data_IF_472900519869
#
_entry.id   IF_472900519869
#
_cell.length_a   1.000
_cell.length_b   1.000
_cell.length_c   1.000
_cell.angle_alpha   90.00
_cell.angle_beta   90.00
_cell.angle_gamma   90.00
#
_symmetry.space_group_name_H-M   'P 1'
#
loop_
_entity.id
_entity.type
_entity.pdbx_description
1 polymer ?
#
# COMPACT_ATOMS: atom_id res chain seq x y z
N UNK A 1 -64.38 5.82 -64.00
CA UNK A 1 -64.13 6.87 -62.98
C UNK A 1 -64.28 5.96 -61.83
N UNK A 2 -63.91 4.95 -61.43
CA UNK A 2 -64.15 3.98 -60.27
C UNK A 2 -63.83 5.16 -58.70
N UNK A 3 -64.88 5.49 -57.92
CA UNK A 3 -64.28 5.43 -56.42
C UNK A 3 -64.52 4.31 -55.50
N UNK A 4 -63.60 4.01 -54.75
CA UNK A 4 -63.46 3.02 -53.82
C UNK A 4 -63.36 3.86 -52.72
N UNK A 5 -64.51 3.13 -51.28
CA UNK A 5 -64.33 3.84 -50.09
C UNK A 5 -63.72 2.87 -49.49
N UNK A 6 -62.88 3.68 -48.67
CA UNK A 6 -62.18 3.27 -47.58
C UNK A 6 -62.58 3.02 -46.47
N UNK A 7 -62.87 2.28 -45.36
CA UNK A 7 -63.34 2.29 -43.85
C UNK A 7 -61.94 1.64 -43.29
N UNK A 8 -62.04 2.76 -42.43
CA UNK A 8 -60.79 2.46 -41.34
C UNK A 8 -61.46 2.06 -40.19
N UNK A 9 -60.63 0.58 -39.86
CA UNK A 9 -61.23 -0.23 -38.41
C UNK A 9 -60.38 -0.15 -37.54
N UNK A 10 -60.61 0.55 -36.45
CA UNK A 10 -59.74 0.71 -35.53
C UNK A 10 -59.70 -0.97 -34.64
N UNK A 11 -58.19 -1.39 -34.58
CA UNK A 11 -57.77 -1.95 -33.55
C UNK A 11 -57.00 -1.55 -32.17
N UNK A 12 -58.24 -1.88 -30.91
CA UNK A 12 -57.91 -1.84 -29.83
C UNK A 12 -56.57 -3.13 -29.76
N UNK A 13 -55.40 -2.64 -29.11
CA UNK A 13 -54.36 -3.39 -28.80
C UNK A 13 -54.43 -3.27 -27.16
N UNK A 14 -55.08 -4.43 -26.41
CA UNK A 14 -54.86 -4.10 -25.06
C UNK A 14 -53.28 -4.64 -24.45
N UNK A 15 -52.57 -3.79 -23.91
CA UNK A 15 -51.70 -3.27 -22.81
C UNK A 15 -51.63 -4.09 -21.79
N UNK A 16 -51.30 -5.31 -21.64
CA UNK A 16 -51.02 -6.11 -20.33
C UNK A 16 -49.75 -5.43 -19.47
N UNK A 17 -49.42 -4.93 -18.37
CA UNK A 17 -48.51 -4.22 -17.81
C UNK A 17 -47.41 -5.65 -17.30
N UNK A 18 -46.35 -5.68 -18.11
CA UNK A 18 -45.09 -6.34 -17.66
C UNK A 18 -44.98 -6.14 -15.98
N UNK A 19 -45.28 -6.83 -15.34
CA UNK A 19 -44.14 -6.66 -14.29
C UNK A 19 -42.90 -6.58 -14.26
N UNK A 20 -42.42 -5.35 -13.81
CA UNK A 20 -40.87 -5.35 -13.83
C UNK A 20 -40.85 -5.80 -12.27
N UNK A 21 -40.43 -7.08 -11.93
CA UNK A 21 -39.49 -7.42 -11.22
C UNK A 21 -38.51 -6.77 -10.64
N UNK A 22 -38.69 -5.80 -9.95
CA UNK A 22 -37.49 -5.39 -9.05
C UNK A 22 -36.82 -5.98 -9.26
N UNK A 23 -35.48 -6.73 -9.05
CA UNK A 23 -34.31 -7.38 -8.59
C UNK A 23 -34.18 -6.51 -7.26
N UNK A 24 -34.42 -6.93 -5.77
CA UNK A 24 -33.87 -6.37 -4.84
C UNK A 24 -32.15 -6.02 -4.76
N UNK A 25 -31.99 -4.77 -4.99
CA UNK A 25 -30.08 -4.42 -4.88
C UNK A 25 -29.76 -4.96 -3.77
N UNK A 26 -29.09 -5.63 -3.48
CA UNK A 26 -28.17 -6.51 -3.12
C UNK A 26 -27.54 -5.39 -2.09
N UNK A 27 -27.56 -5.37 -0.37
CA UNK A 27 -26.94 -4.08 0.15
C UNK A 27 -25.51 -4.59 -0.05
N UNK A 28 -24.54 -3.04 -0.67
CA UNK A 28 -23.13 -3.05 -0.57
C UNK A 28 -22.59 -3.64 0.87
N UNK A 29 -21.28 -4.67 0.52
CA UNK A 29 -20.17 -5.34 1.37
C UNK A 29 -20.06 -4.07 2.19
N UNK A 30 -20.30 -4.71 3.52
CA UNK A 30 -19.69 -3.61 4.14
C UNK A 30 -17.76 -4.01 4.57
N UNK A 31 -17.30 -3.20 4.23
CA UNK A 31 -15.27 -3.50 4.32
C UNK A 31 -15.00 -2.75 5.71
N UNK A 32 -14.66 -3.83 6.66
CA UNK A 32 -14.21 -3.27 7.84
C UNK A 32 -12.56 -3.33 7.32
N UNK A 33 -11.84 -4.00 7.01
CA UNK A 33 -10.64 -3.46 6.58
C UNK A 33 -10.02 -3.93 5.01
N UNK A 34 -9.62 -3.10 4.31
CA UNK A 34 -8.98 -3.20 3.48
C UNK A 34 -7.53 -3.20 2.77
N UNK A 35 -7.14 -4.48 2.52
CA UNK A 35 -5.50 -4.44 2.25
C UNK A 35 -5.18 -4.28 0.73
N UNK A 36 -4.67 -3.37 0.94
CA UNK A 36 -4.32 -3.06 -0.41
C UNK A 36 -2.76 -2.97 -0.92
N UNK A 37 -2.32 -4.54 -1.80
CA UNK A 37 -1.00 -4.70 -2.21
C UNK A 37 -0.66 -4.11 -3.44
N UNK A 38 0.12 -4.37 -4.07
CA UNK A 38 0.88 -3.54 -5.43
C UNK A 38 0.99 -4.74 -6.10
N UNK A 39 1.75 -5.78 -6.00
CA UNK A 39 1.32 -7.08 -7.07
C UNK A 39 1.77 -8.13 -6.63
N UNK A 40 1.48 -9.01 -8.06
CA UNK A 40 1.70 -10.26 -7.52
C UNK A 40 2.60 -11.01 -8.57
N UNK A 41 3.58 -12.35 -8.31
CA UNK A 41 4.67 -12.45 -9.24
C UNK A 41 4.05 -13.61 -10.03
N UNK A 42 2.46 -14.29 -9.60
CA UNK A 42 2.49 -15.46 -10.59
C UNK A 42 0.66 -15.39 -10.15
N UNK A 43 0.61 -16.85 -9.72
CA UNK A 43 -0.73 -17.12 -8.96
C UNK A 43 -0.53 -16.37 -7.90
N UNK A 44 -2.18 -16.58 -7.42
CA UNK A 44 -2.28 -16.20 -6.05
C UNK A 44 -2.11 -17.27 -4.49
N UNK A 45 -1.79 -18.22 -5.08
CA UNK A 45 -1.45 -19.53 -4.20
C UNK A 45 -0.15 -20.29 -4.81
N UNK A 46 0.43 -21.22 -4.20
CA UNK A 46 1.16 -22.07 -4.38
C UNK A 46 2.46 -22.36 -5.38
N UNK A 47 2.85 -20.85 -5.74
CA UNK A 47 3.90 -20.35 -6.25
C UNK A 47 4.86 -19.52 -5.44
N UNK A 48 5.70 -18.64 -6.74
CA UNK A 48 6.31 -17.80 -6.23
C UNK A 48 5.32 -16.58 -5.79
N UNK A 49 5.37 -16.32 -4.30
CA UNK A 49 4.68 -15.23 -3.73
C UNK A 49 5.17 -13.67 -3.88
N UNK A 50 4.73 -12.67 -4.70
CA UNK A 50 4.20 -11.33 -4.55
C UNK A 50 3.86 -11.17 -3.10
N UNK A 51 3.57 -9.59 -3.28
CA UNK A 51 2.88 -8.92 -1.37
C UNK A 51 1.62 -9.42 -1.88
N UNK A 52 0.79 -9.95 -2.29
CA UNK A 52 -0.62 -10.15 -2.21
C UNK A 52 -0.75 -11.97 -2.09
N UNK A 53 0.05 -12.75 -2.35
CA UNK A 53 -0.28 -14.27 -2.46
C UNK A 53 -0.18 -14.57 -0.34
N UNK A 54 0.15 -14.07 0.04
CA UNK A 54 0.20 -14.46 1.36
C UNK A 54 -0.91 -13.91 1.98
N UNK A 55 -1.49 -12.91 1.82
CA UNK A 55 -2.66 -12.16 2.05
C UNK A 55 -3.73 -13.20 1.39
N UNK A 56 -4.16 -13.13 0.59
CA UNK A 56 -4.81 -14.25 -0.41
C UNK A 56 -5.41 -15.50 0.12
N UNK A 57 -3.89 -16.01 0.49
CA UNK A 57 -4.03 -17.27 1.10
C UNK A 57 -4.55 -17.60 2.96
N UNK A 58 -4.69 -16.47 3.15
CA UNK A 58 -5.28 -16.18 4.20
C UNK A 58 -6.26 -16.05 4.41
N UNK A 59 -6.75 -14.64 3.42
CA UNK A 59 -7.94 -14.06 3.59
C UNK A 59 -9.56 -14.71 2.36
N UNK A 60 -8.67 -15.03 1.34
CA UNK A 60 -9.57 -15.17 0.07
C UNK A 60 -9.41 -16.73 -0.57
N UNK A 61 -9.00 -17.89 -0.16
CA UNK A 61 -8.97 -18.75 -1.29
C UNK A 61 -9.92 -19.25 -1.41
N UNK A 62 -11.47 -18.81 -0.61
CA UNK A 62 -12.54 -19.31 -0.86
C UNK A 62 -13.48 -18.04 -1.69
N UNK A 63 -12.89 -17.00 -1.81
CA UNK A 63 -13.46 -15.45 -2.12
C UNK A 63 -13.89 -15.88 -3.83
N UNK A 64 -14.68 -15.38 -4.01
CA UNK A 64 -14.84 -15.21 -5.75
C UNK A 64 -14.52 -13.24 -6.06
N UNK A 65 -13.42 -13.71 -7.19
CA UNK A 65 -13.15 -12.31 -7.76
C UNK A 65 -14.01 -11.55 -8.09
N UNK A 66 -14.13 -10.12 -7.89
CA UNK A 66 -14.83 -8.73 -7.97
C UNK A 66 -14.63 -8.10 -8.81
N UNK A 67 -15.26 -8.20 -10.03
CA UNK A 67 -14.19 -7.48 -11.19
C UNK A 67 -14.50 -5.36 -10.84
N UNK A 68 -14.11 -4.86 -10.43
CA UNK A 68 -13.89 -3.70 -10.16
C UNK A 68 -13.82 -2.87 -11.39
N UNK A 69 -15.00 -1.89 -11.96
CA UNK A 69 -14.46 -1.21 -13.10
C UNK A 69 -13.61 -0.50 -13.10
N UNK A 70 -11.98 -0.19 -13.58
CA UNK A 70 -11.19 0.50 -13.76
C UNK A 70 -9.90 0.46 -13.06
N UNK A 71 -10.21 -0.83 -11.92
CA UNK A 71 -9.36 -1.24 -11.15
C UNK A 71 -8.48 -2.24 -11.72
N UNK A 72 -6.63 -2.66 -11.47
CA UNK A 72 -5.86 -3.05 -12.43
C UNK A 72 -6.42 -4.46 -12.40
N UNK A 73 -6.73 -4.90 -10.75
CA UNK A 73 -7.19 -6.56 -10.42
C UNK A 73 -8.27 -6.71 -9.86
N UNK A 74 -8.71 -7.79 -9.56
CA UNK A 74 -10.58 -7.73 -9.22
C UNK A 74 -10.04 -7.88 -7.68
N UNK A 75 -11.20 -7.14 -6.80
CA UNK A 75 -10.94 -7.31 -5.58
C UNK A 75 -11.41 -8.60 -5.06
N UNK A 76 -10.82 -9.16 -3.91
CA UNK A 76 -11.87 -10.23 -3.20
C UNK A 76 -12.36 -9.51 -1.89
N UNK A 77 -12.95 -10.25 -1.21
CA UNK A 77 -14.11 -10.04 0.14
C UNK A 77 -14.25 -11.65 0.97
N UNK A 78 -14.20 -11.86 2.23
CA UNK A 78 -14.80 -12.45 2.60
C UNK A 78 -15.96 -12.19 3.96
N UNK A 79 -16.71 -13.16 4.58
CA UNK A 79 -17.40 -13.21 5.33
C UNK A 79 -17.54 -12.13 6.55
N UNK A 80 -16.38 -11.64 7.10
CA UNK A 80 -15.88 -11.11 8.23
C UNK A 80 -15.77 -9.81 8.01
N UNK A 81 -15.95 -9.49 6.46
CA UNK A 81 -15.56 -8.14 5.84
C UNK A 81 -14.05 -7.53 5.37
N UNK A 82 -13.34 -8.50 5.52
CA UNK A 82 -11.74 -8.62 5.36
C UNK A 82 -11.46 -8.67 3.53
N UNK A 83 -11.44 -7.10 2.95
CA UNK A 83 -11.25 -6.91 1.55
C UNK A 83 -9.71 -6.89 0.89
N UNK A 84 -9.70 -7.26 0.17
CA UNK A 84 -7.96 -6.71 -0.71
C UNK A 84 -7.99 -6.74 -2.25
N UNK A 85 -7.14 -6.50 -2.20
CA UNK A 85 -6.48 -6.00 -4.06
C UNK A 85 -5.46 -5.92 -3.97
N UNK A 86 -5.22 -6.49 -5.49
CA UNK A 86 -3.62 -5.72 -6.05
C UNK A 86 -4.17 -4.39 -6.85
N UNK A 87 -3.64 -3.50 -6.64
CA UNK A 87 -3.75 -2.25 -7.30
C UNK A 87 -2.34 -1.64 -8.19
N UNK A 88 -1.72 -2.12 -8.35
CA UNK A 88 -0.48 -1.90 -9.06
C UNK A 88 0.93 -1.16 -8.55
N UNK A 89 1.52 -1.17 -9.39
CA UNK A 89 3.10 -0.38 -8.70
C UNK A 89 3.17 0.69 -8.78
N UNK A 90 3.87 2.07 -8.64
CA UNK A 90 4.09 3.23 -8.52
C UNK A 90 2.67 4.13 -8.21
N UNK A 91 2.72 5.33 -8.25
CA UNK A 91 1.58 6.06 -7.65
C UNK A 91 0.04 6.27 -8.84
N UNK A 92 0.87 6.49 -9.81
CA UNK A 92 -0.53 6.16 -10.75
C UNK A 92 -1.28 5.09 -11.04
N UNK A 93 -0.68 3.69 -11.04
CA UNK A 93 -1.44 2.46 -10.91
C UNK A 93 -2.71 2.49 -9.55
N UNK A 94 -1.83 2.57 -8.89
CA UNK A 94 -2.26 2.29 -7.65
C UNK A 94 -2.96 3.37 -7.32
N UNK A 95 -3.17 4.51 -7.48
CA UNK A 95 -4.23 5.72 -7.30
C UNK A 95 -5.34 5.28 -7.82
N UNK A 96 -5.19 4.97 -9.14
CA UNK A 96 -6.09 4.39 -10.37
C UNK A 96 -7.08 3.93 -9.56
N UNK A 97 -6.18 2.21 -9.74
CA UNK A 97 -7.10 1.12 -8.95
C UNK A 97 -8.04 1.61 -7.67
N UNK A 98 -7.24 2.07 -6.45
CA UNK A 98 -7.96 2.82 -5.64
C UNK A 98 -9.06 3.39 -5.68
N UNK A 99 -8.53 4.61 -6.65
CA UNK A 99 -10.36 5.32 -6.63
C UNK A 99 -11.44 4.63 -7.35
N UNK A 100 -10.82 3.80 -8.47
CA UNK A 100 -11.67 2.78 -8.92
C UNK A 100 -12.62 1.72 -8.00
N UNK A 101 -11.91 1.13 -7.01
CA UNK A 101 -12.39 0.36 -6.09
C UNK A 101 -13.27 1.09 -5.23
N UNK A 102 -13.28 2.38 -4.17
CA UNK A 102 -13.41 3.28 -3.36
C UNK A 102 -14.77 3.82 -4.09
N UNK A 103 -15.06 3.98 -5.48
CA UNK A 103 -16.06 3.95 -5.99
C UNK A 103 -17.23 3.46 -6.65
N UNK A 104 -16.69 1.82 -6.17
CA UNK A 104 -17.75 0.70 -6.91
C UNK A 104 -18.92 0.70 -5.71
N UNK A 105 -19.94 0.87 -6.19
CA UNK A 105 -21.36 0.99 -5.72
C UNK A 105 -21.51 -0.67 -4.48
N UNK A 106 -20.97 -1.60 -5.08
CA UNK A 106 -21.09 -2.87 -4.28
C UNK A 106 -20.22 -2.85 -3.18
N UNK A 107 -18.94 -1.65 -2.82
CA UNK A 107 -19.00 -1.66 -1.33
C UNK A 107 -19.34 -0.05 -0.73
N UNK A 108 -19.31 -0.75 1.24
CA UNK A 108 -19.49 0.36 1.87
C UNK A 108 -17.66 0.64 2.30
N UNK A 109 -17.18 1.60 1.99
CA UNK A 109 -15.68 1.62 3.14
C UNK A 109 -16.08 3.11 3.99
N UNK A 110 -17.23 3.03 4.59
CA UNK A 110 -17.71 4.52 5.39
C UNK A 110 -16.88 4.28 6.74
N UNK A 111 -16.68 3.11 7.43
CA UNK A 111 -16.15 2.88 8.55
C UNK A 111 -14.96 2.23 8.04
N UNK A 112 -14.25 1.68 6.88
CA UNK A 112 -12.70 0.69 6.60
C UNK A 112 -11.94 1.13 7.26
N UNK A 113 -10.75 0.10 7.69
CA UNK A 113 -9.44 0.28 7.83
C UNK A 113 -8.78 0.15 6.78
N UNK A 114 -7.83 0.91 6.22
CA UNK A 114 -6.98 0.32 5.39
C UNK A 114 -5.62 0.24 5.53
N UNK A 115 -4.50 -0.78 5.25
CA UNK A 115 -3.57 -1.41 5.23
C UNK A 115 -2.70 -1.87 3.89
N UNK A 116 -1.97 -0.27 3.84
CA UNK A 116 -1.47 -0.32 2.21
C UNK A 116 -0.05 -1.38 2.90
N UNK A 117 0.41 -2.32 2.14
CA UNK A 117 0.97 -3.41 2.80
C UNK A 117 1.85 -3.66 0.77
N UNK A 118 3.17 -3.75 1.28
CA UNK A 118 4.20 -4.48 0.30
C UNK A 118 5.17 -4.37 1.02
N UNK A 119 6.32 -4.54 -0.17
CA UNK A 119 7.48 -4.61 0.00
C UNK A 119 8.69 -3.15 -0.33
N UNK A 120 9.27 -3.05 0.02
CA UNK A 120 10.18 -1.59 -0.16
C UNK A 120 11.63 -1.89 0.78
N UNK A 121 12.64 -0.44 0.05
CA UNK A 121 14.01 -0.55 0.09
C UNK A 121 14.20 -0.06 2.10
N UNK A 122 15.03 -0.02 2.25
CA UNK A 122 15.58 0.96 3.68
C UNK A 122 16.78 1.20 3.87
N UNK A 123 16.82 1.91 4.49
CA UNK A 123 18.82 2.72 4.62
C UNK A 123 19.00 1.80 5.66
N UNK A 124 20.63 1.18 5.44
CA UNK A 124 21.66 0.20 6.72
C UNK A 124 21.51 1.43 7.67
N UNK A 125 21.81 2.40 7.65
CA UNK A 125 21.96 3.26 8.98
C UNK A 125 20.49 3.17 10.23
N UNK A 126 19.75 2.54 9.57
CA UNK A 126 18.21 2.58 10.30
C UNK A 126 17.66 1.43 10.34
N UNK A 127 17.89 0.66 9.23
CA UNK A 127 17.23 -1.03 9.04
C UNK A 127 17.89 -1.74 8.82
N UNK A 128 17.00 -2.87 8.64
CA UNK A 128 17.94 -4.29 7.95
C UNK A 128 16.90 -4.95 7.00
N UNK A 129 17.68 -5.89 6.30
CA UNK A 129 17.15 -6.56 4.76
C UNK A 129 15.34 -7.70 6.10
N UNK A 130 14.51 -8.14 5.62
CA UNK A 130 13.37 -8.42 6.40
C UNK A 130 12.57 -7.94 7.76
N UNK A 131 13.30 -6.73 7.98
CA UNK A 131 12.62 -6.02 8.70
C UNK A 131 11.42 -6.00 8.40
N UNK A 132 10.18 -4.93 9.10
CA UNK A 132 8.81 -4.69 9.15
C UNK A 132 8.46 -3.64 9.49
N UNK A 133 8.10 -2.24 8.97
CA UNK A 133 7.53 -1.01 9.07
C UNK A 133 6.36 -0.61 9.01
N UNK A 134 5.54 0.13 10.26
CA UNK A 134 4.69 0.54 9.97
C UNK A 134 4.95 2.04 10.36
N UNK A 135 4.31 3.05 9.30
CA UNK A 135 4.30 4.04 9.08
C UNK A 135 3.81 4.81 9.67
N UNK A 136 4.47 6.10 10.29
CA UNK A 136 4.70 7.00 11.09
C UNK A 136 3.76 8.31 10.43
N UNK A 137 4.72 8.65 9.21
CA UNK A 137 4.14 9.52 7.91
C UNK A 137 4.99 8.82 6.66
N UNK A 138 3.96 9.14 5.93
CA UNK A 138 4.12 9.07 4.33
C UNK A 138 4.31 10.46 3.40
N UNK A 139 5.09 10.53 3.14
CA UNK A 139 5.95 11.38 2.00
C UNK A 139 6.07 11.29 0.47
N UNK A 140 5.73 12.31 0.05
CA UNK A 140 5.88 12.20 -1.60
C UNK A 140 7.07 12.34 -1.89
N UNK A 141 8.16 12.29 -1.86
CA UNK A 141 9.61 12.31 -2.12
C UNK A 141 9.87 13.36 -3.28
N UNK A 142 8.78 13.42 -4.60
CA UNK A 142 9.32 13.97 -5.39
C UNK A 142 8.61 14.85 -5.94
N UNK A 143 6.94 15.45 -5.33
CA UNK A 143 6.44 15.94 -5.81
C UNK A 143 7.15 17.53 -5.40
N UNK A 144 7.38 17.97 -6.12
CA UNK A 144 8.23 19.49 -6.17
C UNK A 144 8.59 20.13 -7.48
N UNK A 145 9.51 21.06 -7.39
CA UNK A 145 10.55 21.49 -8.91
C UNK A 145 11.69 20.59 -8.64
N UNK A 146 12.25 20.53 -9.63
CA UNK A 146 13.78 20.22 -10.22
C UNK A 146 14.00 20.71 -11.61
N UNK A 147 15.26 20.88 -11.65
CA UNK A 147 16.12 21.54 -12.27
C UNK A 147 17.76 20.56 -12.41
N UNK A 148 18.11 21.38 -13.99
CA UNK A 148 19.68 20.05 -14.22
C UNK A 148 20.77 20.87 -12.90
N UNK A 149 21.46 19.79 -12.16
CA UNK A 149 23.19 20.16 -11.49
C UNK A 149 23.44 21.12 -12.34
N UNK A 150 24.09 21.51 -13.20
CA UNK A 150 24.86 22.26 -14.10
C UNK A 150 23.91 23.70 -13.67
N UNK A 151 23.08 23.94 -13.55
CA UNK A 151 22.19 25.32 -13.50
C UNK A 151 22.35 25.57 -12.08
N UNK A 152 22.42 24.61 -11.20
CA UNK A 152 22.27 25.23 -9.92
C UNK A 152 24.28 25.75 -8.90
N UNK A 153 24.32 25.67 -8.42
CA UNK A 153 25.80 25.89 -7.87
C UNK A 153 26.35 24.38 -7.57
N UNK A 154 27.22 23.94 -7.56
CA UNK A 154 27.90 22.84 -7.25
C UNK A 154 27.75 22.38 -6.03
N UNK A 155 27.03 21.20 -5.81
CA UNK A 155 26.20 20.50 -4.70
C UNK A 155 25.44 20.98 -3.88
N UNK A 156 24.73 21.97 -4.33
CA UNK A 156 23.32 22.52 -4.12
C UNK A 156 22.20 21.28 -4.21
N UNK A 157 20.62 20.97 -3.49
CA UNK A 157 20.23 20.65 -3.81
C UNK A 157 19.09 21.45 -5.46
N UNK A 158 19.02 20.25 -5.96
CA UNK A 158 18.63 20.58 -7.48
C UNK A 158 17.08 20.14 -7.67
N UNK A 159 16.50 20.10 -6.51
CA UNK A 159 15.19 19.71 -5.93
C UNK A 159 14.48 20.70 -4.70
N UNK A 160 13.40 21.73 -4.70
CA UNK A 160 13.02 22.10 -3.99
C UNK A 160 11.30 22.21 -3.93
N UNK A 161 11.15 21.47 -2.67
CA UNK A 161 9.09 20.96 -2.29
C UNK A 161 9.16 22.78 -2.66
N UNK A 162 7.90 22.50 -3.40
CA UNK A 162 6.79 23.56 -3.56
C UNK A 162 5.97 24.07 -1.91
N UNK A 163 5.60 25.47 -1.68
CA UNK A 163 5.09 25.50 -0.50
C UNK A 163 3.67 25.44 -1.23
N UNK A 164 2.44 24.95 0.01
CA UNK A 164 1.47 24.97 -0.33
C UNK A 164 0.65 23.14 -0.63
N UNK A 165 1.91 22.58 -0.84
CA UNK A 165 1.86 21.10 -1.37
C UNK A 165 1.75 20.41 -0.27
N UNK A 166 1.96 20.37 0.91
CA UNK A 166 2.05 19.69 2.30
C UNK A 166 0.87 18.81 2.09
N UNK A 167 -0.37 19.65 1.96
CA UNK A 167 -1.67 18.82 1.76
C UNK A 167 -2.07 17.41 1.65
N UNK A 168 -0.89 17.27 0.48
CA UNK A 168 -1.07 16.07 -0.87
C UNK A 168 0.53 15.36 -1.15
N UNK A 169 1.31 15.65 -0.40
CA UNK A 169 2.37 15.45 -0.49
C UNK A 169 3.11 14.56 1.01
N UNK A 170 2.66 15.37 2.00
CA UNK A 170 2.65 14.40 3.41
C UNK A 170 1.83 14.38 4.40
N UNK A 171 1.58 12.66 4.91
CA UNK A 171 0.26 12.67 5.64
C UNK A 171 1.00 11.98 6.99
N UNK A 172 0.56 12.81 8.26
CA UNK A 172 1.33 12.27 9.51
C UNK A 172 -0.10 11.00 9.56
N UNK A 173 0.36 10.01 9.86
CA UNK A 173 -0.71 9.10 10.83
C UNK A 173 -1.06 9.09 12.08
N UNK A 174 -1.93 8.09 11.78
CA UNK A 174 -2.52 8.30 13.29
C UNK A 174 -1.71 7.61 14.11
N UNK A 175 -0.97 8.21 15.27
CA UNK A 175 -0.54 7.67 16.20
C UNK A 175 -0.99 6.60 17.13
N UNK A 176 -2.41 7.12 17.51
CA UNK A 176 -2.99 5.88 18.40
C UNK A 176 -3.42 4.35 17.58
N UNK A 177 -3.42 4.34 16.27
CA UNK A 177 -3.61 3.39 15.23
C UNK A 177 -2.05 2.66 15.29
N UNK A 178 -0.86 3.39 15.03
CA UNK A 178 0.05 3.32 14.64
C UNK A 178 0.79 2.51 15.89
N UNK A 179 0.38 3.16 17.13
CA UNK A 179 0.64 2.31 18.55
C UNK A 179 0.09 1.02 19.27
N UNK A 180 -0.97 1.08 18.19
CA UNK A 180 -1.85 -0.73 18.71
C UNK A 180 -1.11 -1.61 17.54
N UNK A 181 -1.02 -0.62 15.97
CA UNK A 181 -0.14 -1.75 15.47
C UNK A 181 1.00 -2.62 15.88
N UNK A 182 2.23 -1.44 16.17
CA UNK A 182 3.16 -1.58 16.99
C UNK A 182 2.47 -2.97 18.22
N UNK A 183 2.27 -2.66 19.00
CA UNK A 183 1.71 -3.61 19.98
C UNK A 183 1.27 -4.56 19.74
N UNK A 184 0.76 -5.05 18.63
CA UNK A 184 0.12 -6.60 17.98
C UNK A 184 0.93 -7.16 17.78
N UNK A 185 1.63 -6.25 16.94
CA UNK A 185 2.98 -6.85 16.80
C UNK A 185 4.49 -7.19 16.76
N UNK A 186 4.73 -6.86 18.21
CA UNK A 186 5.59 -6.39 18.86
C UNK A 186 6.45 -8.33 19.35
N UNK A 187 5.84 -9.22 19.02
CA UNK A 187 6.43 -10.04 19.53
C UNK A 187 6.14 -11.35 18.39
N UNK A 188 5.94 -10.90 17.33
CA UNK A 188 6.11 -11.67 15.79
C UNK A 188 7.57 -12.24 15.31
N UNK A 189 7.57 -13.09 15.34
CA UNK A 189 8.42 -13.98 15.00
C UNK A 189 8.87 -13.81 13.44
N UNK A 190 9.66 -13.12 13.28
CA UNK A 190 10.02 -12.68 11.80
C UNK A 190 10.93 -14.19 11.38
N UNK A 191 10.78 -13.90 10.23
CA UNK A 191 11.29 -15.09 8.81
C UNK A 191 13.17 -14.08 8.64
N UNK A 192 14.43 -14.88 8.90
CA UNK A 192 15.36 -14.24 8.68
C UNK A 192 16.37 -15.27 7.83
N UNK A 193 16.53 -15.38 6.20
CA UNK A 193 17.13 -15.82 5.42
C UNK A 193 19.02 -16.42 6.07
N UNK A 194 19.29 -17.12 5.43
CA UNK A 194 20.72 -17.09 6.09
C UNK A 194 21.47 -16.04 4.77
N UNK A 195 20.88 -16.39 3.77
CA UNK A 195 21.35 -15.58 2.59
C UNK A 195 21.23 -14.14 3.08
N UNK A 196 20.30 -13.57 3.51
CA UNK A 196 20.08 -12.37 3.88
C UNK A 196 21.08 -11.74 5.01
N UNK A 197 21.37 -12.51 6.17
CA UNK A 197 22.15 -12.75 6.77
C UNK A 197 23.47 -12.27 6.72
N UNK A 198 23.84 -13.10 5.61
CA UNK A 198 25.39 -13.00 4.82
C UNK A 198 25.47 -11.80 3.57
N UNK A 199 24.57 -11.26 3.48
CA UNK A 199 24.59 -10.57 2.62
C UNK A 199 24.86 -9.01 3.38
N UNK A 200 24.19 -8.64 4.75
CA UNK A 200 24.15 -7.78 5.37
C UNK A 200 25.21 -7.43 5.99
N UNK A 201 26.35 -8.39 6.46
CA UNK A 201 27.74 -8.31 6.44
C UNK A 201 28.47 -7.29 5.64
N UNK A 202 28.13 -6.93 4.25
CA UNK A 202 28.54 -6.22 3.32
C UNK A 202 28.48 -4.54 3.80
N UNK A 203 27.81 -4.33 4.96
CA UNK A 203 27.68 -3.13 5.21
C UNK A 203 28.65 -2.79 6.47
N UNK A 204 28.69 -1.77 7.04
CA UNK A 204 29.58 -1.07 8.55
C UNK A 204 28.36 -0.87 9.60
N UNK A 205 27.02 -0.44 9.41
CA UNK A 205 25.93 -0.35 9.68
C UNK A 205 25.77 -1.65 10.90
N UNK A 206 25.45 -1.00 12.21
CA UNK A 206 25.23 -1.95 13.40
C UNK A 206 23.21 -2.47 12.67
N UNK A 207 22.77 -1.15 12.59
CA UNK A 207 21.45 -1.43 12.41
C UNK A 207 21.55 -2.44 11.08
N UNK A 208 21.73 -2.37 9.99
CA UNK A 208 22.24 -3.66 8.93
C UNK A 208 22.51 -4.68 9.14
N UNK A 209 23.04 -4.88 9.82
CA UNK A 209 23.93 -6.00 10.67
C UNK A 209 22.50 -6.99 11.56
N UNK A 210 21.65 -6.35 12.39
CA UNK A 210 20.74 -6.80 13.02
C UNK A 210 19.99 -7.65 12.09
N UNK A 211 19.34 -8.41 13.47
CA UNK A 211 18.36 -9.23 12.72
C UNK A 211 17.10 -8.81 12.80
N UNK A 212 16.04 -9.41 11.64
CA UNK A 212 14.53 -8.40 11.65
C UNK A 212 14.19 -7.99 12.58
N UNK A 213 13.52 -7.13 12.77
CA UNK A 213 12.54 -6.26 13.99
C UNK A 213 11.17 -6.06 13.13
N UNK A 214 10.12 -5.91 13.87
CA UNK A 214 9.16 -4.82 13.81
C UNK A 214 9.71 -3.37 14.12
N UNK A 215 9.68 -2.23 13.51
CA UNK A 215 9.84 -0.92 13.06
C UNK A 215 8.58 -0.07 13.33
N UNK A 216 9.34 1.09 13.35
CA UNK A 216 7.99 2.42 13.20
C UNK A 216 8.91 3.77 12.31
N UNK A 217 8.54 4.28 11.54
CA UNK A 217 9.37 5.33 11.12
C UNK A 217 8.34 5.98 9.62
N UNK A 218 8.81 7.31 9.28
CA UNK A 218 8.36 7.51 7.95
C UNK A 218 8.54 6.66 6.57
N UNK A 219 7.83 6.70 5.88
CA UNK A 219 8.16 5.77 4.97
C UNK A 219 7.93 6.76 3.53
N UNK A 220 8.66 6.97 2.61
CA UNK A 220 9.10 7.97 1.59
C UNK A 220 8.67 7.01 0.09
N UNK A 221 7.60 7.96 -0.17
CA UNK A 221 6.81 7.47 -2.29
C UNK A 221 7.59 7.97 -3.02
N UNK A 222 8.17 7.69 -4.02
CA UNK A 222 8.86 8.01 -4.91
C UNK A 222 8.26 7.27 -6.38
N UNK A 223 8.14 7.98 -7.78
CA UNK A 223 7.48 7.14 -8.76
C UNK A 223 9.26 6.23 -9.31
N UNK A 224 9.94 6.84 -8.88
CA UNK A 224 11.76 6.14 -9.23
C UNK A 224 11.77 5.22 -8.15
N UNK A 225 12.26 3.69 -8.38
CA UNK A 225 13.47 2.95 -7.71
C UNK A 225 14.46 4.31 -7.37
N UNK A 226 14.25 5.18 -6.24
CA UNK A 226 15.41 5.85 -6.19
C UNK A 226 16.29 4.62 -5.00
N UNK A 227 17.56 5.35 -5.46
CA UNK A 227 18.83 4.50 -4.92
C UNK A 227 19.85 5.17 -5.00
N UNK A 228 20.77 4.75 -3.75
CA UNK A 228 22.19 5.27 -3.81
C UNK A 228 22.64 6.47 -2.47
N UNK A 229 23.50 6.28 -2.09
CA UNK A 229 24.06 7.58 -0.93
C UNK A 229 23.64 8.68 -0.66
N UNK A 230 23.77 9.46 -2.34
CA UNK A 230 23.25 10.49 -2.53
C UNK A 230 21.58 10.66 -2.27
N UNK A 231 20.89 9.82 -2.54
CA UNK A 231 19.60 10.09 -2.66
C UNK A 231 19.20 9.80 -1.49
N UNK A 232 19.66 8.66 -0.87
CA UNK A 232 18.92 7.94 0.83
C UNK A 232 19.27 9.35 1.58
N UNK A 233 20.51 10.11 1.79
CA UNK A 233 20.42 11.29 2.28
C UNK A 233 19.44 12.33 2.04
N UNK A 234 19.23 12.60 0.55
CA UNK A 234 17.89 13.59 0.49
C UNK A 234 16.82 13.31 0.92
N UNK A 235 16.09 11.41 1.14
CA UNK A 235 15.34 11.24 1.47
C UNK A 235 15.74 11.53 2.81
N UNK A 236 16.55 11.68 3.84
CA UNK A 236 16.33 12.29 4.93
C UNK A 236 16.42 13.60 5.24
N UNK A 237 17.08 14.45 4.14
CA UNK A 237 16.42 15.90 4.24
C UNK A 237 15.23 16.29 4.06
N UNK A 238 14.75 15.03 3.16
CA UNK A 238 13.58 15.68 3.20
C UNK A 238 12.35 15.36 4.34
N UNK A 239 12.53 13.99 4.72
CA UNK A 239 11.90 13.99 5.86
C UNK A 239 12.11 15.20 7.00
N UNK A 240 13.40 15.58 7.46
CA UNK A 240 13.42 16.69 8.62
C UNK A 240 12.86 18.02 7.97
N UNK A 241 12.66 18.51 6.43
CA UNK A 241 12.48 19.62 5.92
C UNK A 241 11.04 19.30 5.95
N UNK A 242 10.13 18.47 6.21
CA UNK A 242 8.93 18.43 6.46
C UNK A 242 8.22 18.08 7.72
N UNK A 243 9.28 18.19 8.47
CA UNK A 243 9.15 17.53 9.87
C UNK A 243 8.54 16.35 10.43
N UNK A 244 8.77 15.57 9.34
CA UNK A 244 8.71 14.00 9.88
C UNK A 244 9.62 13.49 10.53
N UNK A 245 9.13 12.54 11.35
CA UNK A 245 10.56 11.30 12.04
C UNK A 245 11.51 11.00 11.21
N UNK A 246 12.67 9.86 11.21
CA UNK A 246 13.66 9.74 10.68
C UNK A 246 12.63 8.44 9.28
N UNK A 247 13.42 8.83 8.48
CA UNK A 247 12.77 7.91 6.99
C UNK A 247 13.52 6.07 7.21
N UNK A 248 12.87 5.72 7.07
CA UNK A 248 12.96 4.04 7.33
C UNK A 248 12.65 3.09 5.96
N UNK A 249 11.90 3.63 5.34
CA UNK A 249 11.46 2.84 4.23
C UNK A 249 11.36 3.93 2.97
N UNK A 250 11.83 2.87 2.00
CA UNK A 250 11.63 3.44 0.61
C UNK A 250 10.59 2.92 -0.40
N UNK A 251 9.44 3.40 -1.03
CA UNK A 251 8.28 2.62 -1.78
C UNK A 251 7.89 3.73 -2.40
N UNK A 252 7.14 3.23 -3.87
CA UNK A 252 6.25 3.85 -4.62
C UNK A 252 4.65 4.27 -4.75
N UNK A 253 3.85 3.74 -3.32
CA UNK A 253 2.66 3.91 -4.28
C UNK A 253 2.28 4.98 -2.59
N UNK A 254 2.47 4.81 -1.32
CA UNK A 254 1.55 5.45 -0.01
C UNK A 254 1.21 6.10 -0.04
N UNK A 255 1.61 7.29 -0.23
CA UNK A 255 1.38 8.55 0.09
C UNK A 255 -0.04 8.78 -1.24
N UNK A 256 0.55 8.43 -2.23
CA UNK A 256 -1.23 8.45 -4.00
C UNK A 256 -2.16 7.91 -3.36
N UNK A 257 -2.04 6.60 -2.81
CA UNK A 257 -3.21 5.65 -2.17
C UNK A 257 -3.61 6.48 -0.83
N UNK A 258 -3.09 7.05 -0.44
CA UNK A 258 -3.56 7.90 0.82
C UNK A 258 -4.07 8.99 0.69
N UNK A 259 -3.52 9.52 -0.38
CA UNK A 259 -4.61 11.19 -1.16
C UNK A 259 -5.98 10.70 -1.39
N UNK A 260 -5.87 9.74 -2.39
CA UNK A 260 -7.24 9.01 -2.74
C UNK A 260 -8.15 8.52 -1.34
N UNK A 261 -7.88 7.98 -0.36
CA UNK A 261 -8.28 7.63 0.73
C UNK A 261 -8.76 8.46 1.64
N UNK A 262 -8.01 9.84 1.82
CA UNK A 262 -8.19 11.20 2.33
C UNK A 262 -9.19 12.33 1.80
N UNK A 263 -9.27 12.08 0.72
CA UNK A 263 -9.94 12.83 -0.34
C UNK A 263 -11.99 12.37 0.02
N UNK A 264 -11.69 10.92 0.46
CA UNK A 264 -13.39 10.14 0.64
C UNK A 264 -13.26 10.27 1.92
N UNK A 265 -12.74 9.35 2.86
CA UNK A 265 -12.74 9.25 4.84
C UNK A 265 -11.61 9.72 5.56
N UNK A 266 -10.73 10.26 5.26
CA UNK A 266 -9.84 11.12 6.11
C UNK A 266 -8.64 10.07 6.24
N UNK A 267 -8.22 10.45 7.06
CA UNK A 267 -6.63 9.89 7.25
C UNK A 267 -6.48 8.81 8.75
N UNK A 268 -7.64 9.06 9.34
CA UNK A 268 -7.55 8.40 10.66
C UNK A 268 -7.08 6.81 10.55
N UNK A 269 -7.43 5.99 9.64
CA UNK A 269 -7.75 4.46 9.80
C UNK A 269 -6.95 3.87 8.57
N UNK A 270 -5.81 4.55 8.04
CA UNK A 270 -5.19 4.43 7.37
C UNK A 270 -3.99 3.77 7.93
N UNK A 271 -3.14 2.68 8.00
CA UNK A 271 -1.86 2.38 7.92
C UNK A 271 -1.23 1.62 6.54
N UNK A 272 0.15 1.72 6.84
CA UNK A 272 1.33 1.60 5.90
C UNK A 272 1.92 0.77 6.81
N UNK A 273 2.32 -0.27 6.21
CA UNK A 273 2.88 -1.72 6.54
C UNK A 273 3.64 -1.91 4.97
N UNK A 274 5.27 -2.08 5.38
CA UNK A 274 6.19 -2.11 4.50
C UNK A 274 7.48 -2.92 4.89
N UNK A 275 7.91 -3.96 4.09
CA UNK A 275 8.83 -4.58 4.88
C UNK A 275 10.19 -4.92 3.53
N UNK A 276 11.22 -4.96 4.37
CA UNK A 276 12.58 -4.21 3.67
C UNK A 276 13.36 -5.27 3.03
N UNK A 277 13.05 -5.77 1.83
CA UNK A 277 13.57 -6.29 0.42
C UNK A 277 15.18 -5.92 0.36
N UNK A 278 15.52 -4.68 0.35
CA UNK A 278 17.02 -4.56 -0.06
C UNK A 278 16.94 -3.03 0.83
N UNK A 279 18.54 -2.46 0.98
CA UNK A 279 18.81 -1.70 1.23
C UNK A 279 18.82 -0.85 0.13
N UNK A 280 18.36 0.76 0.77
CA UNK A 280 18.00 1.49 -0.56
C UNK A 280 19.77 2.24 -0.66
N UNK A 281 20.98 2.06 -1.18
CA UNK A 281 21.60 2.10 -1.41
C UNK A 281 23.03 1.04 -1.05
N UNK A 282 23.73 0.98 -2.27
CA UNK A 282 25.18 -0.37 -1.75
C UNK A 282 25.94 0.01 -0.52
N UNK A 283 26.26 -0.88 -0.53
CA UNK A 283 27.70 -1.28 0.69
C UNK A 283 29.12 0.47 0.37
N UNK A 284 29.99 0.45 1.11
CA UNK A 284 31.16 1.70 1.00
C UNK A 284 31.70 0.88 -0.29
N UNK A 285 32.00 -0.03 -0.45
CA UNK A 285 32.64 -0.82 -1.46
C UNK A 285 31.82 -0.67 -3.21
N UNK A 286 30.93 -0.57 -3.02
CA UNK A 286 30.02 -0.85 -4.02
C UNK A 286 29.28 0.81 -4.97
N UNK A 287 29.48 0.25 -6.48
CA UNK A 287 28.59 1.45 -6.90
C UNK A 287 27.32 1.67 -6.72
N UNK A 288 26.41 2.48 -6.90
CA UNK A 288 25.03 2.68 -6.95
C UNK A 288 24.23 1.96 -8.21
N UNK A 289 25.34 1.87 -9.51
CA UNK A 289 24.99 1.60 -10.58
C UNK A 289 25.60 -0.20 -10.11
N UNK A 290 26.51 -0.93 -9.51
CA UNK A 290 26.61 -2.21 -9.41
C UNK A 290 25.59 -2.77 -8.46
N UNK A 291 25.04 -1.58 -7.44
CA UNK A 291 23.52 -2.18 -6.45
C UNK A 291 23.03 -2.51 -6.94
N UNK A 292 22.37 -1.91 -8.55
CA UNK A 292 21.22 -1.54 -9.07
C UNK A 292 21.00 -2.74 -10.06
N UNK A 293 22.03 -3.46 -10.56
CA UNK A 293 22.02 -3.96 -11.55
C UNK A 293 23.31 -5.13 -10.92
N UNK A 294 22.99 -5.96 -9.37
CA UNK A 294 23.87 -6.69 -9.09
C UNK A 294 24.12 -7.93 -10.14
N UNK A 295 25.64 -8.26 -10.12
CA UNK A 295 26.33 -9.66 -11.06
C UNK A 295 25.28 -10.55 -10.21
N UNK A 296 25.53 -11.88 -10.87
CA UNK A 296 24.58 -13.36 -10.58
C UNK A 296 25.30 -13.68 -9.46
N UNK A 297 24.31 -13.74 -8.38
CA UNK A 297 24.41 -13.83 -6.79
C UNK A 297 24.92 -13.21 -6.25
N UNK A 298 24.87 -12.04 -6.43
CA UNK A 298 25.13 -10.86 -5.71
C UNK A 298 23.67 -9.94 -5.06
N UNK A 299 22.77 -11.02 -5.04
CA UNK A 299 21.34 -10.26 -4.44
C UNK A 299 21.24 -10.01 -3.02
N UNK A 300 20.54 -9.13 -2.46
CA UNK A 300 20.49 -8.97 -1.05
C UNK A 300 19.72 -11.20 -0.33
N UNK A 301 19.17 -11.59 -1.26
CA UNK A 301 18.03 -12.54 -0.31
C UNK A 301 17.03 -11.73 0.15
N UNK A 302 16.50 -12.93 0.85
CA UNK A 302 14.91 -12.50 1.60
C UNK A 302 13.47 -12.12 1.40
N UNK A 303 13.54 -11.66 0.04
CA UNK A 303 12.65 -11.43 -0.86
C UNK A 303 11.22 -11.82 -0.28
N UNK A 304 11.48 -13.65 -0.22
CA UNK A 304 10.40 -14.84 -0.24
C UNK A 304 9.83 -14.11 1.83
N UNK A 305 10.99 -14.70 2.36
CA UNK A 305 10.92 -14.15 4.14
C UNK A 305 9.97 -13.25 4.56
N UNK A 306 10.72 -11.69 3.43
CA UNK A 306 10.16 -10.55 4.03
C UNK A 306 8.39 -10.51 3.65
N UNK A 307 7.77 -10.66 2.38
CA UNK A 307 7.11 -11.08 1.58
C UNK A 307 5.81 -12.23 2.65
N UNK A 308 6.70 -12.67 3.81
CA UNK A 308 5.48 -13.98 4.62
C UNK A 308 6.17 -12.70 5.69
N UNK A 309 6.86 -12.45 6.21
CA UNK A 309 6.97 -11.24 7.69
C UNK A 309 6.11 -10.49 7.29
N UNK A 310 5.72 -9.36 6.26
CA UNK A 310 4.71 -8.32 6.36
C UNK A 310 3.36 -9.08 6.34
N UNK A 311 2.54 -9.88 6.01
CA UNK A 311 1.87 -10.86 6.16
C UNK A 311 1.41 -11.26 7.94
N UNK A 312 2.54 -12.01 8.58
CA UNK A 312 2.17 -12.23 9.73
C UNK A 312 1.92 -10.96 10.67
N UNK A 313 3.20 -9.98 10.54
CA UNK A 313 3.11 -8.82 11.29
C UNK A 313 1.97 -7.95 10.84
N UNK A 314 1.14 -7.89 9.82
CA UNK A 314 -0.02 -7.18 9.22
C UNK A 314 -1.21 -7.79 9.82
N UNK A 315 -1.53 -9.22 9.39
CA UNK A 315 -2.66 -9.59 10.05
C UNK A 315 -2.89 -9.86 11.36
N UNK A 316 -2.22 -9.43 12.38
CA UNK A 316 -2.24 -9.45 13.81
C UNK A 316 -3.26 -8.25 13.88
N UNK A 317 -3.25 -7.17 13.15
CA UNK A 317 -3.54 -5.93 13.06
C UNK A 317 -5.55 -6.01 12.58
N UNK A 318 -4.79 -6.61 11.81
CA UNK A 318 -5.96 -7.12 10.41
C UNK A 318 -7.40 -7.96 11.65
N UNK A 319 -6.60 -9.00 12.01
CA UNK A 319 -7.75 -9.87 12.89
C UNK A 319 -8.27 -9.04 13.92
N UNK A 320 -7.08 -8.27 14.63
CA UNK A 320 -7.67 -7.47 15.77
C UNK A 320 -8.84 -6.66 15.64
N UNK A 321 -8.72 -6.09 14.56
CA UNK A 321 -9.79 -4.84 13.79
C UNK A 321 -11.20 -6.02 13.89
N UNK A 322 -11.17 -6.74 12.94
CA UNK A 322 -11.95 -7.43 12.97
C UNK A 322 -12.88 -8.51 13.89
N UNK A 323 -11.88 -8.44 14.87
CA UNK A 323 -12.27 -9.64 16.12
C UNK A 323 -13.44 -8.56 16.84
N UNK A 324 -13.29 -7.53 17.07
CA UNK A 324 -13.02 -6.18 17.92
C UNK A 324 -14.20 -5.10 17.26
N UNK A 325 -14.65 -5.22 15.85
CA UNK A 325 -15.43 -4.13 15.44
C UNK A 325 -16.50 -3.60 15.90
N UNK A 326 -17.17 -4.16 16.85
CA UNK A 326 -18.29 -3.36 17.80
C UNK A 326 -17.48 -2.13 17.82
N UNK A 327 -16.58 -2.01 19.14
CA UNK A 327 -15.89 -0.68 19.19
C UNK A 327 -15.14 -0.38 18.13
N UNK A 328 -14.27 -0.79 16.98
CA UNK A 328 -13.46 0.00 16.19
C UNK A 328 -14.11 0.26 15.23
N UNK A 329 -15.66 -0.14 14.82
CA UNK A 329 -16.26 0.83 13.64
C UNK A 329 -16.31 2.22 14.31
N UNK A 330 -16.30 2.12 15.20
CA UNK A 330 -16.68 3.97 15.94
C UNK A 330 -15.15 4.72 15.81
N UNK A 331 -14.44 4.21 15.51
CA UNK A 331 -13.46 5.29 15.66
C UNK A 331 -11.67 4.33 16.40
N UNK A 332 -10.71 4.52 16.00
CA UNK A 332 -9.54 3.83 16.98
C UNK A 332 -9.81 4.10 18.80
N UNK A 333 -9.33 3.00 18.92
CA UNK A 333 -9.60 3.24 20.60
C UNK A 333 -8.11 3.74 21.34
N UNK A 334 -8.68 4.39 22.01
CA UNK A 334 -7.22 4.77 23.18
C UNK A 334 -6.51 3.65 23.17
N UNK A 335 -5.21 3.35 22.86
CA UNK A 335 -4.40 2.90 23.31
C UNK A 335 -4.33 2.44 24.97
N UNK A 336 -4.69 1.05 25.44
CA UNK A 336 -4.43 0.84 26.95
C UNK A 336 -3.05 1.09 27.31
N UNK A 337 -3.11 1.83 28.57
CA UNK A 337 -1.74 1.90 29.16
C UNK A 337 -1.19 0.75 29.37
N UNK A 338 0.16 0.62 29.62
CA UNK A 338 1.38 -0.46 29.81
C UNK A 338 0.87 -0.92 31.40
#
# INVERSE_FOLDING_TARGET
MNRIASGLGAALLSLAPLGIGGAAEAAPTKVKVFVASMFEIGANTGDRAGEFQHWYERYWQKSQPHEVRGALKPAYCNDDGVCGAVLGMGKVNSSSSMQAILLDPDYDFSQAYFVITGVAGTPPSRGTIGDVSWGTWLVDYDLGHRWAPEEGKPGEPVFIPRKGYEEYRVFKLNPTLVGWATRLSAGVNLQDSESAKQYRQRYPDEKARAAPSVQTGTHMTGDTFFHGPGLSKEAQYMAKLYGADDYVITEMEAAAITLVIKRQFGTDRILSLRGAVNFDQGNPNETTQQHLDPAPGQTAGGFAETVANVEVVGSRVVDHIVGNWGEWQKGVPPLPAK
#
